data_IF_945296037048
#
_entry.id   IF_945296037048
#
_cell.length_a   1.000
_cell.length_b   1.000
_cell.length_c   1.000
_cell.angle_alpha   90.00
_cell.angle_beta   90.00
_cell.angle_gamma   90.00
#
_symmetry.space_group_name_H-M   'P 1'
#
loop_
_entity.id
_entity.type
_entity.pdbx_description
1 polymer ?
#
# COMPACT_ATOMS: atom_id res chain seq x y z
N UNK A 1 4.24 20.59 0.12
CA UNK A 1 4.95 20.61 1.60
C UNK A 1 4.65 21.32 2.54
N UNK A 2 4.84 22.67 2.58
CA UNK A 2 4.62 24.00 3.40
C UNK A 2 3.04 23.78 4.13
N UNK A 3 2.26 23.47 3.85
CA UNK A 3 0.66 22.87 3.98
C UNK A 3 0.80 21.84 4.66
N UNK A 4 1.53 20.92 4.24
CA UNK A 4 1.67 20.12 5.12
C UNK A 4 2.48 19.93 6.23
N UNK A 5 3.34 20.65 6.73
CA UNK A 5 4.06 21.32 7.62
C UNK A 5 3.22 21.91 8.87
N UNK A 6 2.57 23.29 8.15
CA UNK A 6 1.65 24.39 9.00
C UNK A 6 1.28 23.12 9.94
N UNK A 7 0.58 22.44 9.24
CA UNK A 7 -0.73 21.36 9.71
C UNK A 7 0.05 20.45 10.91
N UNK A 8 1.06 20.02 10.48
CA UNK A 8 2.12 18.78 11.23
C UNK A 8 2.72 19.78 12.29
N UNK A 9 3.25 21.02 12.87
CA UNK A 9 3.40 22.04 13.36
C UNK A 9 2.12 22.19 14.73
N UNK A 10 0.84 22.41 13.75
CA UNK A 10 -0.31 22.71 14.86
C UNK A 10 -0.69 21.06 15.18
N UNK A 11 -0.82 20.06 14.67
CA UNK A 11 -1.03 18.82 14.92
C UNK A 11 -0.40 18.57 16.60
N UNK A 12 0.65 18.93 16.52
CA UNK A 12 1.85 17.95 17.57
C UNK A 12 2.19 19.40 18.36
N UNK A 13 2.02 20.54 18.10
CA UNK A 13 2.17 21.92 18.97
C UNK A 13 3.20 21.96 18.92
N UNK A 14 4.00 22.09 18.11
CA UNK A 14 5.61 22.22 17.98
C UNK A 14 5.68 23.35 17.08
N UNK A 15 6.76 24.37 17.30
CA UNK A 15 6.85 25.88 16.23
C UNK A 15 8.12 24.80 15.04
N UNK A 16 9.22 24.31 15.77
CA UNK A 16 9.84 23.74 14.73
C UNK A 16 9.78 22.22 13.91
N UNK A 17 10.34 22.09 13.40
CA UNK A 17 10.23 20.54 12.83
C UNK A 17 11.93 20.21 12.10
N UNK A 18 12.39 19.71 12.58
CA UNK A 18 14.11 19.20 11.58
C UNK A 18 13.83 17.97 10.97
N UNK A 19 13.60 18.09 9.78
CA UNK A 19 13.80 17.20 8.77
C UNK A 19 15.33 16.43 8.68
N UNK A 20 15.07 15.40 8.55
CA UNK A 20 15.68 13.93 8.22
C UNK A 20 16.03 13.60 6.80
N UNK A 21 14.63 13.18 6.41
CA UNK A 21 14.80 12.56 5.14
C UNK A 21 13.35 13.60 4.46
N UNK A 22 13.09 13.17 3.29
CA UNK A 22 11.90 13.67 2.37
C UNK A 22 11.78 12.56 0.94
N UNK A 23 10.62 12.03 0.67
CA UNK A 23 10.69 11.31 0.26
C UNK A 23 9.14 11.23 -0.53
N UNK A 24 8.74 10.89 -1.48
CA UNK A 24 7.28 10.66 -2.31
C UNK A 24 7.22 9.25 -2.79
N UNK A 25 6.08 8.17 -2.83
CA UNK A 25 5.83 7.51 -2.84
C UNK A 25 4.61 7.48 -4.47
N UNK A 26 4.22 6.29 -4.84
CA UNK A 26 3.08 6.36 -6.29
C UNK A 26 2.44 5.05 -5.55
N UNK A 27 0.96 5.20 -4.76
CA UNK A 27 0.51 4.14 -4.91
C UNK A 27 -0.50 3.59 -6.19
N UNK A 28 -0.43 2.31 -5.90
CA UNK A 28 -1.37 2.13 -7.54
C UNK A 28 -2.70 2.26 -6.63
N UNK A 29 -3.89 2.70 -7.73
CA UNK A 29 -5.43 2.67 -7.69
C UNK A 29 -6.19 2.41 -8.43
N UNK A 30 -7.29 1.83 -7.61
CA UNK A 30 -8.05 1.45 -8.57
C UNK A 30 -9.48 1.50 -7.88
N UNK A 31 -11.07 2.23 -8.86
CA UNK A 31 -12.09 2.33 -8.11
C UNK A 31 -12.74 1.48 -7.26
N UNK A 32 -12.96 1.39 -6.03
CA UNK A 32 -14.17 0.54 -5.25
C UNK A 32 -13.29 -0.96 -4.88
N UNK A 33 -11.72 -0.84 -4.85
CA UNK A 33 -11.39 -2.49 -4.56
C UNK A 33 -9.72 -2.24 -3.52
N UNK A 34 -9.62 -2.78 -2.97
CA UNK A 34 -8.49 -2.74 -1.99
C UNK A 34 -7.34 -3.42 -2.68
N UNK A 35 -7.95 -4.35 -3.16
CA UNK A 35 -6.83 -5.42 -4.49
C UNK A 35 -7.17 -6.15 -5.73
N UNK A 36 -6.24 -6.23 -6.15
CA UNK A 36 -6.36 -7.05 -7.76
C UNK A 36 -5.53 -8.22 -7.44
N UNK A 37 -6.86 -9.11 -7.57
CA UNK A 37 -6.55 -10.59 -7.57
C UNK A 37 -6.86 -11.99 -8.23
N UNK A 38 -6.21 -11.55 -10.06
CA UNK A 38 -6.81 -12.14 -10.43
C UNK A 38 -5.02 -13.27 -11.30
N UNK A 39 -6.35 -14.18 -12.41
CA UNK A 39 -5.57 -15.02 -13.05
C UNK A 39 -5.87 -14.96 -14.41
N UNK A 40 -5.22 -13.78 -15.14
CA UNK A 40 -5.61 -13.65 -16.65
C UNK A 40 -5.42 -14.94 -17.92
N UNK A 41 -4.24 -15.67 -17.52
CA UNK A 41 -3.92 -16.84 -17.84
C UNK A 41 -3.91 -17.77 -16.99
N UNK A 42 -3.89 -19.45 -17.65
CA UNK A 42 -3.74 -20.41 -16.49
C UNK A 42 -2.33 -20.78 -16.17
N UNK A 43 -2.46 -20.42 -14.75
CA UNK A 43 -0.88 -20.24 -13.61
C UNK A 43 -0.24 -19.20 -13.88
N UNK A 44 -0.66 -17.91 -14.18
CA UNK A 44 -0.47 -16.92 -14.10
C UNK A 44 -0.93 -15.87 -13.05
N UNK A 45 -0.57 -15.57 -11.97
CA UNK A 45 -1.63 -14.55 -10.65
C UNK A 45 -0.84 -13.22 -10.50
N UNK A 46 -1.91 -12.44 -10.88
CA UNK A 46 -1.50 -10.70 -10.54
C UNK A 46 -2.00 -11.03 -8.99
N UNK A 47 -1.13 -10.14 -8.12
CA UNK A 47 -1.41 -9.51 -6.72
C UNK A 47 -1.26 -8.37 -6.22
N UNK A 48 -1.84 -7.14 -6.17
CA UNK A 48 -1.33 -6.25 -6.00
C UNK A 48 -2.75 -5.13 -5.17
N UNK A 49 -1.82 -4.68 -4.50
CA UNK A 49 -2.48 -3.53 -3.33
C UNK A 49 -2.75 -2.80 -4.61
N UNK A 50 -4.31 -2.11 -4.27
CA UNK A 50 -4.79 -0.23 -5.18
C UNK A 50 -5.09 0.61 -4.28
N UNK A 51 -4.25 0.51 -3.07
CA UNK A 51 -4.25 1.73 -1.97
C UNK A 51 -3.40 1.77 -1.05
N UNK A 52 -2.88 2.54 0.04
CA UNK A 52 -1.81 2.61 0.81
C UNK A 52 -1.46 1.47 1.83
N UNK A 53 -2.39 0.32 1.51
CA UNK A 53 -2.48 -0.89 2.79
C UNK A 53 -1.44 -1.64 2.87
N UNK A 54 -0.65 -1.50 1.45
CA UNK A 54 0.26 -3.06 1.67
C UNK A 54 1.01 -3.35 2.60
N UNK A 55 1.94 -2.64 3.32
CA UNK A 55 2.52 -2.75 4.54
C UNK A 55 1.67 -4.04 5.49
N UNK A 56 0.68 -3.15 6.25
CA UNK A 56 -0.25 -3.95 7.09
C UNK A 56 -1.09 -4.96 6.35
N UNK A 57 -1.30 -5.55 5.32
CA UNK A 57 -1.95 -6.49 4.85
C UNK A 57 -1.10 -7.69 4.33
N UNK A 58 0.55 -7.54 3.96
CA UNK A 58 1.28 -8.00 3.24
C UNK A 58 1.40 -9.67 3.24
N UNK A 59 1.73 -9.60 4.45
CA UNK A 59 1.85 -11.27 5.51
C UNK A 59 0.51 -11.94 4.87
N UNK A 60 -0.80 -11.67 5.38
CA UNK A 60 -2.28 -12.18 4.86
C UNK A 60 -2.28 -12.28 3.18
N UNK A 61 -1.73 -11.49 2.42
CA UNK A 61 -1.92 -11.31 1.14
C UNK A 61 -0.95 -12.11 0.41
N UNK A 62 0.27 -12.54 1.38
CA UNK A 62 1.19 -13.59 0.62
C UNK A 62 0.66 -14.76 0.78
N UNK A 63 0.39 -15.11 2.16
CA UNK A 63 0.09 -16.31 2.53
C UNK A 63 -1.38 -16.91 1.70
N UNK A 64 -2.75 -16.25 1.85
CA UNK A 64 -3.65 -16.30 1.02
C UNK A 64 -3.65 -16.73 -0.52
N UNK A 65 -2.83 -15.53 -1.33
CA UNK A 65 -2.13 -15.74 -2.81
C UNK A 65 -1.06 -16.70 -3.45
N UNK A 66 -0.41 -17.26 -2.35
CA UNK A 66 0.76 -18.29 -2.58
C UNK A 66 -0.30 -19.89 -2.00
N UNK A 67 -1.20 -19.91 -1.52
CA UNK A 67 -2.17 -21.09 -0.95
C UNK A 67 -2.95 -21.30 -2.58
N UNK A 68 -3.68 -20.49 -3.18
CA UNK A 68 -3.98 -19.88 -3.93
C UNK A 68 -3.72 -20.49 -5.25
N UNK A 69 -2.33 -20.03 -5.60
CA UNK A 69 -1.57 -20.48 -6.53
C UNK A 69 -1.03 -21.81 -6.86
N UNK A 70 -1.15 -22.31 -5.34
CA UNK A 70 -0.47 -24.08 -5.32
C UNK A 70 -1.57 -24.94 -5.22
N UNK A 71 -2.62 -24.68 -4.85
CA UNK A 71 -3.82 -25.55 -5.07
C UNK A 71 -4.14 -26.37 -6.06
N UNK A 72 -4.45 -27.40 -6.13
CA UNK A 72 -4.92 -28.37 -7.48
C UNK A 72 -6.34 -28.57 -7.82
N UNK A 73 -5.40 -27.95 -9.17
CA UNK A 73 -6.60 -28.10 -10.06
C UNK A 73 -7.66 -29.13 -10.28
#
# INVERSE_FOLDING_TARGET
MEVLLAEARKLFGVDTIDFSERWQDVYSSAAGSEFLLVEPIGGVHIVTVTTGIGMPTSMGLAESSVTRALEPV
#
